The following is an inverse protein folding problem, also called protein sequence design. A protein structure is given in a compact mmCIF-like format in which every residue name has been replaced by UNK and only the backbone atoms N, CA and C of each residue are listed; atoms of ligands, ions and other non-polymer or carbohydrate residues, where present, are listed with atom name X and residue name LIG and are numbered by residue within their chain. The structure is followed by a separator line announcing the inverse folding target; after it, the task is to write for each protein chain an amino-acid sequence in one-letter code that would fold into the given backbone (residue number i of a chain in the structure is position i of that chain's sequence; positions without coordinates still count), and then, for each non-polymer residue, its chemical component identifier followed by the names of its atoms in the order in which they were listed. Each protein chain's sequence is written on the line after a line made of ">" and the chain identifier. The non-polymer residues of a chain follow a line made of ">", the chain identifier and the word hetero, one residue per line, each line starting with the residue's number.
data_IF_118972869495
#
_entry.id   IF_118972869495
#
_cell.length_a   1.000
_cell.length_b   1.000
_cell.length_c   1.000
_cell.angle_alpha   90.00
_cell.angle_beta   90.00
_cell.angle_gamma   90.00
#
_symmetry.space_group_name_H-M   'P 1'
#
loop_
_entity.id
_entity.type
_entity.pdbx_description
1 polymer ?
#
# COMPACT_ATOMS: atom_id res chain seq x y z
N UNK A 1 43.60 76.12 -0.10
CA UNK A 1 42.22 76.74 0.79
C UNK A 1 41.42 75.87 0.80
N UNK A 2 40.66 75.48 2.18
CA UNK A 2 39.57 74.59 2.18
C UNK A 2 38.15 75.54 1.82
N UNK A 3 37.59 75.25 0.92
CA UNK A 3 36.11 75.71 0.59
C UNK A 3 35.20 74.81 0.90
N UNK A 4 33.91 75.28 1.11
CA UNK A 4 32.59 74.02 1.72
C UNK A 4 32.52 73.38 0.35
N UNK A 5 32.78 73.56 -0.93
CA UNK A 5 33.04 72.27 -1.39
C UNK A 5 33.47 71.40 -1.20
N UNK A 6 34.80 71.77 -1.13
CA UNK A 6 36.02 70.95 -1.22
C UNK A 6 35.84 69.83 0.53
N UNK A 7 35.26 70.70 1.53
CA UNK A 7 34.78 69.92 2.56
C UNK A 7 33.95 68.92 2.20
N UNK A 8 32.75 69.25 1.58
CA UNK A 8 31.41 68.42 1.34
C UNK A 8 31.88 67.18 0.28
N UNK A 9 33.01 67.77 -0.61
CA UNK A 9 33.62 66.58 -1.76
C UNK A 9 35.07 66.47 -1.49
N UNK A 10 35.44 65.55 -0.44
CA UNK A 10 37.21 65.92 -0.52
C UNK A 10 37.81 65.37 -1.29
N UNK A 11 37.22 64.67 -2.37
CA UNK A 11 37.45 64.02 -3.44
C UNK A 11 37.95 64.73 -4.63
N UNK A 12 37.43 66.15 -4.57
CA UNK A 12 37.51 67.24 -5.87
C UNK A 12 38.67 68.45 -4.92
N UNK A 13 39.17 67.57 -3.81
CA UNK A 13 40.54 68.72 -2.93
C UNK A 13 41.77 68.30 -3.79
N UNK A 14 41.99 67.37 -4.39
CA UNK A 14 43.64 67.40 -5.46
C UNK A 14 43.37 68.08 -6.58
N UNK A 15 42.24 68.63 -7.19
CA UNK A 15 41.99 68.84 -8.40
C UNK A 15 42.28 69.80 -9.17
N UNK A 16 43.38 70.72 -9.93
CA UNK A 16 43.33 72.10 -10.30
C UNK A 16 42.07 73.14 -10.87
N UNK A 17 42.03 74.27 -10.58
CA UNK A 17 41.19 74.63 -10.98
C UNK A 17 40.25 74.67 -12.96
N UNK A 18 41.85 74.52 -13.16
CA UNK A 18 41.81 73.93 -14.86
C UNK A 18 40.67 72.58 -14.76
N UNK A 19 41.41 71.87 -14.31
CA UNK A 19 40.30 70.04 -14.30
C UNK A 19 39.02 70.31 -14.41
N UNK A 20 38.55 71.51 -12.44
CA UNK A 20 37.42 71.83 -12.66
C UNK A 20 36.32 72.40 -13.52
N UNK A 21 37.15 73.10 -13.91
CA UNK A 21 36.70 73.52 -15.59
C UNK A 21 36.08 72.81 -16.46
N UNK A 22 37.26 71.83 -16.79
CA UNK A 22 37.30 71.12 -17.63
C UNK A 22 36.42 69.56 -17.31
N UNK A 23 36.45 69.45 -16.05
CA UNK A 23 35.13 68.67 -15.28
C UNK A 23 33.52 69.29 -15.13
N UNK A 24 33.35 70.46 -15.39
CA UNK A 24 31.79 70.82 -15.80
C UNK A 24 31.70 70.97 -17.35
N UNK A 25 32.74 70.76 -18.36
CA UNK A 25 32.51 71.83 -19.73
C UNK A 25 32.89 70.06 -20.53
N UNK A 26 33.33 69.41 -19.71
CA UNK A 26 33.78 67.64 -20.59
C UNK A 26 33.06 66.44 -19.87
N UNK A 27 31.65 65.99 -20.74
CA UNK A 27 31.02 65.00 -20.02
C UNK A 27 31.96 63.29 -20.01
N UNK A 28 32.57 63.51 -20.92
CA UNK A 28 33.76 62.05 -20.91
C UNK A 28 34.82 61.98 -19.61
N UNK A 29 35.40 63.40 -19.33
CA UNK A 29 36.39 63.47 -18.18
C UNK A 29 35.74 63.69 -17.24
N UNK A 30 34.23 64.29 -17.01
CA UNK A 30 33.37 64.09 -15.72
C UNK A 30 33.05 62.19 -15.42
N UNK A 31 32.75 61.66 -16.35
CA UNK A 31 32.37 60.32 -16.24
C UNK A 31 33.87 59.50 -15.60
N UNK A 32 34.60 59.98 -16.33
CA UNK A 32 35.67 59.08 -16.24
C UNK A 32 36.29 59.51 -14.56
N UNK A 33 36.18 60.55 -14.18
CA UNK A 33 36.46 61.23 -12.47
C UNK A 33 35.50 60.35 -11.74
N UNK A 34 34.08 60.44 -12.25
CA UNK A 34 33.49 59.77 -10.87
C UNK A 34 33.22 58.40 -11.22
N UNK A 35 34.02 57.34 -12.23
CA UNK A 35 34.11 56.37 -12.71
C UNK A 35 35.53 55.90 -11.73
N UNK A 36 36.17 56.67 -11.65
CA UNK A 36 37.77 56.72 -10.92
C UNK A 36 37.49 56.53 -9.57
N UNK A 37 36.41 56.73 -8.71
CA UNK A 37 36.24 57.08 -7.37
C UNK A 37 36.01 55.92 -6.33
N UNK A 38 36.77 55.82 -5.36
CA UNK A 38 36.40 54.29 -4.50
C UNK A 38 35.14 53.89 -4.51
N UNK A 39 34.19 54.83 -3.90
CA UNK A 39 33.27 54.50 -3.71
C UNK A 39 32.01 53.34 -4.59
N UNK A 40 32.60 54.44 -5.62
CA UNK A 40 31.70 54.09 -7.50
C UNK A 40 32.13 52.39 -7.77
N UNK A 41 33.37 52.57 -7.51
CA UNK A 41 34.08 51.47 -7.88
C UNK A 41 33.60 50.05 -7.34
N UNK A 42 33.78 50.08 -5.54
CA UNK A 42 32.88 49.24 -4.99
C UNK A 42 31.68 48.96 -5.21
N UNK A 43 30.93 49.89 -5.85
CA UNK A 43 29.54 49.72 -5.62
C UNK A 43 29.38 48.68 -7.19
N UNK A 44 29.66 49.45 -8.10
CA UNK A 44 29.78 48.42 -9.34
C UNK A 44 30.50 46.82 -9.58
N UNK A 45 31.60 46.67 -8.38
CA UNK A 45 32.11 45.69 -8.20
C UNK A 45 30.95 44.80 -7.57
N UNK A 46 30.66 45.33 -6.21
CA UNK A 46 29.66 44.66 -5.36
C UNK A 46 28.22 44.67 -6.31
N UNK A 47 28.23 45.33 -7.08
CA UNK A 47 26.93 44.64 -8.21
C UNK A 47 27.03 43.60 -9.00
N UNK A 48 28.35 44.04 -9.57
CA UNK A 48 29.24 42.26 -10.75
C UNK A 48 28.76 41.23 -9.45
N UNK A 49 29.66 41.01 -8.53
CA UNK A 49 29.74 40.09 -7.68
C UNK A 49 28.32 39.20 -7.19
N UNK A 50 27.01 40.14 -7.07
CA UNK A 50 25.63 40.00 -6.47
C UNK A 50 24.94 39.59 -8.00
N UNK A 51 25.37 39.79 -9.31
CA UNK A 51 24.99 39.66 -10.54
C UNK A 51 25.61 38.09 -10.75
N UNK A 52 26.87 37.86 -10.31
CA UNK A 52 27.74 36.47 -10.65
C UNK A 52 26.68 35.41 -10.09
N UNK A 53 26.93 35.77 -8.37
CA UNK A 53 26.15 35.25 -7.64
C UNK A 53 24.58 34.29 -7.95
N UNK A 54 23.71 35.33 -8.27
CA UNK A 54 22.35 35.06 -8.85
C UNK A 54 22.22 34.59 -9.92
N UNK A 55 23.08 34.39 -11.12
CA UNK A 55 23.46 33.87 -12.23
C UNK A 55 23.68 32.32 -11.71
N UNK A 56 24.87 32.36 -10.92
CA UNK A 56 24.93 30.84 -10.03
C UNK A 56 24.00 30.18 -9.70
N UNK A 57 22.99 30.77 -8.71
CA UNK A 57 21.89 29.95 -8.31
C UNK A 57 20.97 29.54 -9.04
N UNK A 58 20.47 30.80 -10.46
CA UNK A 58 19.66 30.39 -11.46
C UNK A 58 20.21 28.71 -12.41
N UNK A 59 21.31 29.11 -12.41
CA UNK A 59 22.05 27.41 -13.32
C UNK A 59 21.82 26.61 -12.54
N UNK A 60 21.91 26.86 -11.24
CA UNK A 60 21.92 25.63 -9.98
C UNK A 60 20.51 25.04 -10.33
N UNK A 61 19.49 26.20 -10.05
CA UNK A 61 18.19 25.53 -10.10
C UNK A 61 17.42 25.20 -11.07
N UNK A 62 18.06 25.35 -12.40
CA UNK A 62 18.10 25.28 -13.70
C UNK A 62 18.29 23.27 -13.96
N UNK A 63 19.66 23.06 -13.08
CA UNK A 63 20.06 21.82 -13.23
C UNK A 63 19.33 20.98 -12.34
N UNK A 64 18.81 21.30 -11.52
CA UNK A 64 18.21 20.64 -10.43
C UNK A 64 16.62 20.38 -11.21
N UNK A 65 15.91 21.33 -12.27
CA UNK A 65 14.73 21.14 -12.02
C UNK A 65 14.07 19.99 -12.97
N UNK A 66 15.22 19.32 -13.99
CA UNK A 66 15.12 18.15 -15.08
C UNK A 66 15.27 16.74 -13.59
N UNK A 67 16.24 16.62 -12.75
CA UNK A 67 15.95 15.88 -11.52
C UNK A 67 14.89 15.24 -10.88
N UNK A 68 14.69 16.52 -10.48
CA UNK A 68 13.37 17.15 -9.65
C UNK A 68 11.62 16.52 -10.53
N UNK A 69 11.98 16.86 -11.42
CA UNK A 69 11.11 16.09 -11.77
C UNK A 69 10.80 14.70 -12.57
N UNK A 70 11.57 14.09 -12.43
CA UNK A 70 12.03 12.72 -12.67
C UNK A 70 11.55 11.92 -11.56
N UNK A 71 12.32 12.59 -10.22
CA UNK A 71 11.89 11.67 -8.87
C UNK A 71 10.75 11.57 -8.61
N UNK A 72 10.07 13.04 -8.86
CA UNK A 72 8.68 13.81 -8.74
C UNK A 72 7.96 12.44 -9.23
N UNK A 73 8.06 11.92 -10.87
CA UNK A 73 7.44 11.24 -11.63
C UNK A 73 7.76 9.81 -11.12
N UNK A 74 9.00 8.87 -10.80
CA UNK A 74 8.94 8.18 -10.61
C UNK A 74 8.44 7.89 -9.12
N UNK A 75 8.57 8.62 -8.07
CA UNK A 75 7.65 8.64 -6.99
C UNK A 75 6.25 8.40 -7.20
N UNK A 76 5.49 9.34 -7.83
CA UNK A 76 4.15 8.93 -8.15
C UNK A 76 3.58 8.12 -9.02
N UNK A 77 4.53 6.93 -10.10
CA UNK A 77 4.47 5.51 -10.25
C UNK A 77 4.17 5.13 -9.26
N UNK A 78 5.57 4.78 -8.67
CA UNK A 78 5.22 3.95 -7.40
C UNK A 78 4.58 3.88 -6.56
N UNK A 79 4.12 5.29 -6.34
CA UNK A 79 2.62 5.05 -5.62
C UNK A 79 1.62 5.27 -5.98
N UNK A 80 1.45 4.93 -7.19
CA UNK A 80 0.10 4.79 -7.62
C UNK A 80 0.39 3.07 -7.73
N UNK A 81 1.32 2.32 -8.50
CA UNK A 81 1.81 0.77 -7.94
C UNK A 81 0.96 0.36 -6.96
N UNK A 82 1.85 0.94 -5.76
CA UNK A 82 1.30 0.46 -4.25
C UNK A 82 -0.22 0.23 -3.80
N UNK A 83 -0.53 1.50 -4.76
CA UNK A 83 -2.03 1.83 -4.27
C UNK A 83 -2.99 1.01 -4.91
N UNK A 84 -2.47 0.14 -6.10
CA UNK A 84 -3.35 -1.04 -7.42
C UNK A 84 -2.98 -2.15 -6.55
N UNK A 85 -1.51 -2.37 -6.06
CA UNK A 85 -1.38 -3.81 -5.18
C UNK A 85 -2.68 -3.34 -3.74
N UNK A 86 -2.43 -2.12 -3.09
CA UNK A 86 -3.32 -2.45 -2.01
C UNK A 86 -4.54 -2.73 -2.33
N UNK A 87 -5.16 -2.49 -3.37
CA UNK A 87 -6.39 -2.56 -4.06
C UNK A 87 -6.63 -4.07 -4.24
N UNK A 88 -5.78 -4.36 -5.30
CA UNK A 88 -5.72 -5.91 -5.04
C UNK A 88 -5.87 -6.97 -4.08
N UNK A 89 -4.88 -6.85 -3.05
CA UNK A 89 -4.30 -7.45 -1.70
C UNK A 89 -6.09 -7.21 -1.50
N UNK A 90 -6.71 -6.59 -0.89
CA UNK A 90 -8.35 -6.97 -0.51
C UNK A 90 -8.97 -7.51 -1.05
N UNK A 91 -8.83 -7.88 -2.81
CA UNK A 91 -9.78 -8.70 -3.87
C UNK A 91 -8.99 -9.84 -3.17
N UNK A 92 -8.19 -10.28 -3.21
CA UNK A 92 -7.29 -11.60 -2.71
C UNK A 92 -7.26 -12.42 -1.90
N UNK A 93 -7.61 -11.47 -0.45
CA UNK A 93 -7.84 -11.98 0.99
C UNK A 93 -9.52 -12.18 1.03
N UNK A 94 -10.31 -11.32 0.25
CA UNK A 94 -12.03 -11.73 0.20
C UNK A 94 -11.74 -13.42 -0.82
N UNK A 95 -11.27 -13.78 -1.93
CA UNK A 95 -11.04 -14.60 -2.74
C UNK A 95 -10.65 -16.06 -1.94
N UNK A 96 -9.13 -15.57 -1.14
CA UNK A 96 -8.71 -16.74 0.17
C UNK A 96 -9.55 -16.84 0.82
N UNK A 97 -10.81 -16.08 2.02
CA UNK A 97 -11.79 -16.42 2.20
C UNK A 97 -12.51 -17.28 2.06
N UNK A 98 -12.96 -16.89 1.16
CA UNK A 98 -13.83 -17.89 0.42
C UNK A 98 -13.98 -19.35 0.09
N UNK A 99 -12.84 -19.12 -0.04
CA UNK A 99 -12.09 -20.72 -0.43
C UNK A 99 -12.11 -21.18 0.59
N UNK A 100 -11.19 -20.55 1.69
CA UNK A 100 -10.57 -21.49 2.83
C UNK A 100 -11.83 -21.49 3.67
N UNK A 101 -13.36 -20.98 3.85
CA UNK A 101 -14.59 -21.03 4.42
C UNK A 101 -15.08 -22.20 4.60
N UNK A 102 -14.88 -22.82 3.21
CA UNK A 102 -15.49 -24.35 3.54
C UNK A 102 -14.77 -25.51 4.29
N UNK A 103 -13.43 -24.92 4.79
CA UNK A 103 -11.92 -26.21 5.13
C UNK A 103 -12.04 -25.66 7.03
N UNK A 104 -12.92 -24.35 7.05
CA UNK A 104 -12.80 -23.59 8.51
C UNK A 104 -13.46 -24.77 9.17
N UNK A 105 -12.68 -25.01 10.61
CA UNK A 105 -12.72 -26.07 11.04
C UNK A 105 -14.54 -26.00 11.92
N UNK A 106 -14.70 -24.99 12.23
CA UNK A 106 -16.12 -24.66 12.52
C UNK A 106 -17.38 -25.44 11.16
N UNK A 107 -16.41 -24.96 10.22
CA UNK A 107 -17.85 -25.50 8.79
C UNK A 107 -17.36 -26.78 8.68
N UNK A 108 -16.73 -27.28 9.01
CA UNK A 108 -16.26 -28.74 8.74
C UNK A 108 -16.82 -29.36 9.81
N UNK A 109 -16.97 -28.94 11.05
CA UNK A 109 -18.06 -29.58 11.99
C UNK A 109 -19.31 -29.83 12.27
N UNK A 110 -19.60 -28.69 11.79
CA UNK A 110 -21.03 -28.55 10.79
C UNK A 110 -21.11 -29.46 9.94
N UNK A 111 -20.49 -29.75 8.82
CA UNK A 111 -20.77 -30.47 7.95
C UNK A 111 -21.14 -31.84 8.47
N UNK A 112 -19.68 -32.41 9.33
CA UNK A 112 -20.25 -33.54 9.85
C UNK A 112 -21.09 -33.43 10.81
N UNK A 113 -21.71 -32.98 11.35
CA UNK A 113 -23.11 -32.96 11.85
C UNK A 113 -24.05 -32.76 11.40
N UNK A 114 -24.42 -32.32 9.95
CA UNK A 114 -25.53 -32.89 9.25
C UNK A 114 -25.43 -34.06 8.43
N UNK A 115 -24.02 -34.54 8.24
CA UNK A 115 -23.87 -36.28 8.03
C UNK A 115 -24.05 -36.80 8.75
N UNK A 116 -24.00 -36.82 10.34
CA UNK A 116 -24.17 -37.47 10.96
C UNK A 116 -25.54 -37.94 10.97
N UNK A 117 -26.79 -36.70 11.32
CA UNK A 117 -27.83 -36.45 11.47
C UNK A 117 -28.72 -38.04 10.31
N UNK A 118 -27.87 -36.93 8.58
CA UNK A 118 -28.99 -37.57 7.59
C UNK A 118 -28.32 -39.42 7.55
N UNK A 119 -27.36 -39.26 8.07
CA UNK A 119 -26.85 -40.75 8.59
C UNK A 119 -27.48 -41.82 9.06
N UNK A 120 -28.13 -41.00 10.08
CA UNK A 120 -29.21 -41.45 11.12
C UNK A 120 -30.60 -41.89 10.36
N UNK A 121 -31.01 -41.18 10.08
CA UNK A 121 -32.03 -41.10 9.20
C UNK A 121 -32.31 -42.09 8.26
N UNK A 122 -31.14 -42.02 7.24
CA UNK A 122 -31.23 -43.02 6.47
C UNK A 122 -31.02 -44.58 6.81
N UNK A 123 -30.20 -44.84 8.00
CA UNK A 123 -30.30 -46.04 8.66
C UNK A 123 -32.13 -46.61 9.40
N UNK A 124 -32.34 -45.05 10.04
CA UNK A 124 -33.79 -45.13 9.82
C UNK A 124 -35.10 -45.80 8.88
N UNK A 125 -34.80 -45.09 8.19
CA UNK A 125 -35.41 -45.10 6.73
C UNK A 125 -35.19 -46.49 6.40
N UNK A 126 -34.24 -47.75 6.44
CA UNK A 126 -33.70 -48.50 5.70
C UNK A 126 -34.06 -49.54 6.62
N UNK A 127 -34.12 -49.48 8.10
CA UNK A 127 -34.89 -50.19 9.04
C UNK A 127 -36.85 -50.40 8.82
N UNK A 128 -37.06 -49.18 8.78
CA UNK A 128 -38.76 -48.85 8.59
C UNK A 128 -38.92 -49.71 6.75
N UNK A 129 -38.05 -49.46 6.54
CA UNK A 129 -38.88 -50.22 4.92
C UNK A 129 -38.63 -51.70 4.71
N UNK A 130 -37.57 -51.99 5.85
CA UNK A 130 -37.59 -53.60 6.06
C UNK A 130 -38.81 -54.22 6.69
N UNK A 131 -39.29 -53.35 8.12
CA UNK A 131 -40.55 -53.61 8.73
C UNK A 131 -41.65 -53.68 7.54
N UNK A 132 -41.87 -52.61 6.93
CA UNK A 132 -42.70 -52.20 5.81
C UNK A 132 -43.23 -53.42 4.90
N UNK A 133 -41.82 -54.40 4.49
CA UNK A 133 -41.84 -55.17 3.57
C UNK A 133 -42.16 -56.60 4.40
N UNK A 134 -42.31 -56.55 5.57
CA UNK A 134 -43.69 -57.53 6.25
C UNK A 134 -44.65 -57.46 6.41
N UNK A 135 -45.55 -58.69 5.62
CA UNK A 135 -46.90 -58.82 5.41
C UNK A 135 -47.34 -58.76 6.47
N UNK A 136 -48.84 -57.84 7.36
CA UNK A 136 -49.02 -57.28 8.49
C UNK A 136 -49.37 -59.29 9.05
N UNK A 137 -50.16 -60.13 8.25
CA UNK A 137 -50.38 -61.59 8.85
C UNK A 137 -49.66 -62.26 8.75
N UNK A 138 -48.19 -62.40 8.84
CA UNK A 138 -47.35 -63.17 9.20
C UNK A 138 -46.82 -64.36 7.93
N UNK A 139 -47.78 -64.13 6.60
CA UNK A 139 -47.74 -65.60 6.07
C UNK A 139 -46.37 -65.49 4.99
N UNK A 140 -45.65 -64.07 4.53
CA UNK A 140 -44.34 -64.52 3.62
C UNK A 140 -43.44 -64.14 4.88
N UNK A 141 -42.42 -64.92 5.13
CA UNK A 141 -41.13 -64.94 5.81
C UNK A 141 -40.32 -64.35 4.54
N UNK A 142 -39.78 -62.81 5.01
CA UNK A 142 -38.68 -63.06 3.58
C UNK A 142 -37.91 -63.53 3.65
N UNK A 143 -37.17 -64.03 2.49
CA UNK A 143 -36.20 -64.57 2.38
C UNK A 143 -35.07 -64.51 3.19
N UNK A 144 -34.20 -65.83 3.66
CA UNK A 144 -33.05 -65.62 4.39
C UNK A 144 -31.97 -64.86 3.68
N UNK A 145 -32.07 -65.11 2.71
CA UNK A 145 -31.17 -63.50 1.73
C UNK A 145 -31.75 -62.66 1.58
N UNK A 146 -32.43 -61.88 1.81
CA UNK A 146 -33.58 -60.78 2.13
C UNK A 146 -33.27 -59.97 3.55
N UNK A 147 -32.99 -61.15 4.75
CA UNK A 147 -32.60 -61.00 5.90
C UNK A 147 -30.90 -60.88 5.98
N UNK A 148 -30.26 -61.32 5.05
CA UNK A 148 -29.05 -61.08 5.41
C UNK A 148 -28.43 -60.04 4.56
N UNK A 149 -29.08 -59.40 3.54
CA UNK A 149 -28.85 -58.45 2.77
C UNK A 149 -29.12 -57.02 3.85
N UNK A 150 -30.40 -57.06 4.49
CA UNK A 150 -30.96 -55.92 5.02
C UNK A 150 -29.92 -55.65 6.31
N UNK A 151 -29.61 -56.97 7.28
CA UNK A 151 -28.46 -56.98 8.62
C UNK A 151 -26.95 -56.26 8.06
N UNK A 152 -26.29 -56.73 6.68
CA UNK A 152 -25.24 -56.05 6.15
C UNK A 152 -25.07 -54.67 5.75
N UNK A 153 -26.29 -54.38 5.46
CA UNK A 153 -26.29 -52.87 4.80
C UNK A 153 -26.62 -52.28 5.92
N UNK A 154 -27.78 -52.22 7.15
CA UNK A 154 -27.55 -51.77 8.32
C UNK A 154 -25.97 -51.53 9.39
N UNK A 155 -25.95 -52.40 9.51
CA UNK A 155 -24.28 -52.70 9.82
C UNK A 155 -23.48 -51.83 9.39
N UNK A 156 -23.67 -51.60 7.96
CA UNK A 156 -22.40 -51.02 7.44
C UNK A 156 -22.85 -49.45 7.32
N UNK A 157 -24.40 -49.18 7.40
CA UNK A 157 -24.97 -48.14 7.99
C UNK A 157 -24.84 -47.41 9.26
N UNK A 158 -25.06 -48.27 10.18
CA UNK A 158 -24.80 -47.84 12.11
C UNK A 158 -23.45 -47.56 11.81
N UNK A 159 -22.52 -48.40 11.71
CA UNK A 159 -21.03 -48.20 11.74
C UNK A 159 -20.49 -47.14 11.32
N UNK A 160 -20.95 -46.40 10.07
CA UNK A 160 -20.45 -45.27 9.67
C UNK A 160 -21.56 -44.18 10.60
N UNK A 161 -22.54 -43.99 11.08
CA UNK A 161 -23.27 -43.54 11.77
C UNK A 161 -22.68 -43.03 13.11
N UNK A 162 -22.10 -44.67 13.74
CA UNK A 162 -21.34 -44.36 15.29
C UNK A 162 -19.65 -43.81 15.06
N UNK A 163 -19.15 -44.11 14.38
CA UNK A 163 -18.37 -43.30 13.60
C UNK A 163 -17.94 -41.84 13.28
N UNK A 164 -19.00 -41.37 12.78
CA UNK A 164 -19.19 -39.48 12.65
C UNK A 164 -19.64 -39.02 14.30
N UNK A 165 -20.51 -40.26 14.53
CA UNK A 165 -20.60 -39.36 16.28
C UNK A 165 -19.67 -39.40 17.02
N UNK A 166 -18.59 -40.57 17.39
CA UNK A 166 -17.54 -40.83 18.01
C UNK A 166 -16.34 -39.31 17.57
N UNK A 167 -16.01 -38.98 16.67
CA UNK A 167 -15.70 -38.02 15.68
C UNK A 167 -16.39 -36.86 16.01
N UNK A 168 -17.43 -36.57 16.09
CA UNK A 168 -17.96 -35.19 16.51
C UNK A 168 -18.09 -35.04 18.11
N UNK A 169 -18.26 -36.38 18.95
CA UNK A 169 -17.92 -35.90 20.87
C UNK A 169 -16.47 -35.59 20.42
N UNK A 170 -15.55 -36.15 19.96
CA UNK A 170 -14.33 -35.64 20.03
C UNK A 170 -13.71 -34.50 20.03
N UNK A 171 -14.49 -33.71 18.69
CA UNK A 171 -14.05 -32.33 18.06
C UNK A 171 -15.04 -31.74 19.06
N UNK A 172 -15.90 -32.17 19.79
CA UNK A 172 -16.56 -30.94 20.88
C UNK A 172 -16.01 -30.98 22.04
N UNK A 173 -15.20 -31.83 22.79
CA UNK A 173 -14.59 -32.38 23.64
C UNK A 173 -12.74 -31.32 23.88
N UNK A 174 -12.39 -30.64 22.25
CA UNK A 174 -11.76 -30.02 21.93
C UNK A 174 -10.32 -31.29 21.87
N UNK A 175 -10.76 -32.65 21.36
CA UNK A 175 -9.89 -33.62 21.40
C UNK A 175 -9.22 -34.03 19.87
N UNK A 176 -9.72 -33.40 18.95
CA UNK A 176 -9.48 -32.73 17.79
C UNK A 176 -8.39 -31.58 17.46
N UNK A 177 -7.11 -32.18 17.02
CA UNK A 177 -6.55 -30.74 17.22
C UNK A 177 -5.77 -31.45 15.48
N UNK A 178 -5.90 -29.71 15.10
CA UNK A 178 -5.67 -29.28 13.50
C UNK A 178 -3.53 -29.52 13.94
N UNK A 179 -3.22 -29.87 12.76
CA UNK A 179 -1.67 -29.70 12.57
C UNK A 179 -1.21 -28.39 11.82
N UNK A 180 -0.56 -27.31 12.56
CA UNK A 180 -0.27 -25.88 12.36
C UNK A 180 1.18 -26.77 10.82
N UNK A 181 0.84 -26.82 9.84
CA UNK A 181 1.91 -26.90 9.56
C UNK A 181 1.87 -25.75 8.33
#
# INVERSE_FOLDING_TARGET
>A
MTTQLTQEFPELSGLSRQDLEDLLLDREYFQAVFHSLPRVKAMFESQSELGLANEAIARNNLALQGPLYQIRAETKEAFEHAKYLEARWKELEKEQKDVYQRFDPQFLHMRLRHSTTAQDEESEALATAFVQQQPPTGTATPSTQDIDSFVREFKKSRTIYHKRAMMGEKWTHGQVMWRDD
#
